data_IF_644286398528
#
_entry.id   IF_644286398528
#
_cell.length_a   1.000
_cell.length_b   1.000
_cell.length_c   1.000
_cell.angle_alpha   90.00
_cell.angle_beta   90.00
_cell.angle_gamma   90.00
#
_symmetry.space_group_name_H-M   'P 1'
#
loop_
_entity.id
_entity.type
_entity.pdbx_description
1 polymer ?
#
# COMPACT_ATOMS: atom_id res chain seq x y z
N UNK A 1 -4.60 7.06 6.94
CA UNK A 1 -5.44 7.06 8.31
C UNK A 1 -6.56 8.54 8.02
N UNK A 2 -7.89 7.98 7.79
CA UNK A 2 -8.65 9.46 7.80
C UNK A 2 -8.24 10.72 8.79
N UNK A 3 -8.96 11.70 8.64
CA UNK A 3 -8.45 13.12 8.89
C UNK A 3 -9.50 12.85 10.35
N UNK A 4 -8.96 12.87 11.73
CA UNK A 4 -9.92 12.96 12.94
C UNK A 4 -10.93 13.98 13.27
N UNK A 5 -10.60 14.93 12.39
CA UNK A 5 -11.89 16.06 12.12
C UNK A 5 -13.29 15.53 11.69
N UNK A 6 -13.59 14.75 10.67
CA UNK A 6 -14.18 14.15 9.77
C UNK A 6 -15.21 13.58 11.31
N UNK A 7 -14.69 12.73 12.07
CA UNK A 7 -15.36 11.95 12.89
C UNK A 7 -16.30 13.18 14.14
N UNK A 8 -15.13 13.87 14.95
CA UNK A 8 -15.41 15.29 15.60
C UNK A 8 -16.43 16.23 14.89
N UNK A 9 -16.87 16.46 13.52
CA UNK A 9 -17.85 17.04 12.56
C UNK A 9 -19.00 16.53 12.96
N UNK A 10 -18.95 15.12 12.36
CA UNK A 10 -20.02 13.67 12.03
C UNK A 10 -19.92 12.86 12.00
N UNK A 11 -19.41 11.96 13.22
CA UNK A 11 -19.05 10.54 13.50
C UNK A 11 -19.87 9.47 12.35
N UNK A 12 -21.43 10.02 12.32
CA UNK A 12 -22.50 9.25 11.87
C UNK A 12 -22.61 9.28 10.55
N UNK A 13 -22.21 9.95 9.73
CA UNK A 13 -21.82 10.11 8.91
C UNK A 13 -20.74 9.68 7.89
N UNK A 14 -19.67 9.54 8.97
CA UNK A 14 -18.50 8.44 9.01
C UNK A 14 -18.87 7.28 8.51
N UNK A 15 -19.83 6.50 9.71
CA UNK A 15 -20.30 5.31 10.08
C UNK A 15 -20.72 4.96 8.84
N UNK A 16 -21.38 5.47 8.28
CA UNK A 16 -22.87 5.23 7.10
C UNK A 16 -21.30 4.99 5.99
N UNK A 17 -20.23 5.70 5.50
CA UNK A 17 -19.43 5.45 4.96
C UNK A 17 -18.68 4.70 4.83
N UNK A 18 -17.92 4.38 5.72
CA UNK A 18 -17.88 3.25 6.04
C UNK A 18 -18.48 2.09 6.55
N UNK A 19 -19.59 1.50 6.73
CA UNK A 19 -20.80 0.91 6.72
C UNK A 19 -20.53 -0.14 5.09
N UNK A 20 -20.44 1.01 4.21
CA UNK A 20 -20.45 0.63 2.29
C UNK A 20 -19.19 -0.43 2.40
N UNK A 21 -17.97 -0.06 3.28
CA UNK A 21 -16.80 -1.12 3.34
C UNK A 21 -17.16 -2.35 4.12
N UNK A 22 -18.50 -2.87 4.48
CA UNK A 22 -17.81 -3.88 5.81
C UNK A 22 -17.70 -3.21 6.99
N UNK A 23 -17.21 -2.26 7.01
CA UNK A 23 -16.61 -1.80 8.49
C UNK A 23 -17.36 -0.75 8.75
N UNK A 24 -17.65 -1.56 10.27
CA UNK A 24 -18.38 -1.25 11.56
C UNK A 24 -17.38 -0.38 12.49
N UNK A 25 -17.65 0.67 12.62
CA UNK A 25 -16.97 1.74 13.39
C UNK A 25 -17.72 2.05 14.80
N UNK A 26 -16.65 1.50 15.61
CA UNK A 26 -17.46 1.89 17.17
C UNK A 26 -17.21 2.81 17.37
N UNK A 27 -18.49 4.04 17.48
CA UNK A 27 -18.71 5.34 17.39
C UNK A 27 -18.45 5.41 19.25
N UNK A 28 -19.20 4.35 20.05
CA UNK A 28 -19.35 4.31 21.01
C UNK A 28 -17.63 4.37 21.82
N UNK A 29 -16.81 4.16 21.94
CA UNK A 29 -15.43 3.76 21.89
C UNK A 29 -14.77 5.61 21.81
N UNK A 30 -15.21 5.89 20.32
CA UNK A 30 -14.38 6.99 19.93
C UNK A 30 -15.14 7.80 20.67
N UNK A 31 -15.99 8.18 20.88
CA UNK A 31 -17.01 9.50 21.83
C UNK A 31 -16.52 9.29 23.37
N UNK A 32 -16.87 8.10 23.63
CA UNK A 32 -15.71 7.82 24.79
C UNK A 32 -14.23 8.48 25.27
N UNK A 33 -13.32 7.94 24.46
CA UNK A 33 -11.98 8.72 24.00
C UNK A 33 -11.84 10.13 23.98
N UNK A 34 -12.82 10.87 23.08
CA UNK A 34 -12.35 12.05 22.98
C UNK A 34 -13.62 13.01 24.60
N UNK A 35 -14.08 12.55 24.84
CA UNK A 35 -14.74 12.64 26.04
C UNK A 35 -13.72 12.64 26.91
N UNK A 36 -13.03 11.44 27.27
CA UNK A 36 -11.54 11.72 28.33
C UNK A 36 -10.62 12.70 28.43
N UNK A 37 -9.86 12.64 26.36
CA UNK A 37 -9.52 13.50 26.28
C UNK A 37 -9.37 14.78 26.25
N UNK A 38 -10.75 15.91 25.90
CA UNK A 38 -11.28 17.09 26.30
C UNK A 38 -11.39 17.50 27.93
N UNK A 39 -11.89 16.34 28.73
CA UNK A 39 -11.97 16.29 30.30
C UNK A 39 -10.21 16.66 30.61
N UNK A 40 -9.32 16.06 30.80
CA UNK A 40 -7.98 15.97 31.09
C UNK A 40 -7.31 17.15 30.44
N UNK A 41 -7.77 17.37 29.13
CA UNK A 41 -7.12 18.74 28.59
C UNK A 41 -7.48 19.70 28.88
N UNK A 42 -8.76 20.07 29.18
CA UNK A 42 -9.57 21.19 30.49
C UNK A 42 -8.70 21.64 31.41
N UNK A 43 -8.71 19.87 32.04
CA UNK A 43 -7.66 20.34 33.44
C UNK A 43 -6.65 20.64 33.59
N UNK A 44 -5.51 20.12 32.84
CA UNK A 44 -4.58 21.11 32.02
C UNK A 44 -4.33 22.16 32.44
N UNK A 45 -5.63 23.13 31.24
CA UNK A 45 -5.23 24.38 31.12
C UNK A 45 -5.88 24.88 32.37
N UNK A 46 -6.41 24.42 32.88
CA UNK A 46 -6.76 24.91 34.48
C UNK A 46 -5.64 25.04 35.27
N UNK A 47 -5.03 23.69 35.46
CA UNK A 47 -3.88 23.75 36.09
C UNK A 47 -2.73 24.68 35.67
N UNK A 48 -2.72 24.65 34.71
CA UNK A 48 -1.29 25.67 34.08
C UNK A 48 -2.13 27.15 33.94
N UNK A 49 -3.20 28.03 34.00
CA UNK A 49 -3.63 28.62 34.35
C UNK A 49 -3.72 29.03 35.96
N UNK A 50 -3.71 28.21 36.96
CA UNK A 50 -3.64 28.29 38.33
C UNK A 50 -2.21 28.47 38.94
N UNK A 51 -1.19 27.71 37.82
CA UNK A 51 0.11 27.56 38.32
C UNK A 51 0.90 29.11 37.62
N UNK A 52 0.65 29.39 36.27
CA UNK A 52 0.49 30.87 35.90
C UNK A 52 0.61 32.05 37.23
N UNK A 53 -1.30 32.06 37.85
CA UNK A 53 -0.86 32.83 38.60
C UNK A 53 -0.25 33.05 39.98
N UNK A 54 -0.45 31.94 40.16
CA UNK A 54 0.52 31.90 41.62
C UNK A 54 1.99 32.47 41.81
N UNK A 55 2.52 31.95 40.06
CA UNK A 55 4.26 32.60 39.86
C UNK A 55 4.01 33.73 39.84
N UNK A 56 3.27 34.73 39.31
CA UNK A 56 2.34 35.94 39.14
C UNK A 56 2.58 36.87 40.55
N UNK A 57 2.13 35.90 41.53
CA UNK A 57 1.99 36.55 43.27
C UNK A 57 3.13 35.94 43.56
N UNK A 58 4.03 35.31 43.38
CA UNK A 58 5.31 34.80 43.94
C UNK A 58 6.33 35.92 43.71
N UNK A 59 6.27 36.22 42.03
CA UNK A 59 7.23 37.84 41.95
C UNK A 59 6.35 39.30 42.43
N UNK A 60 5.13 39.22 42.67
CA UNK A 60 4.38 39.87 43.84
C UNK A 60 5.21 40.40 44.90
N UNK A 61 5.01 38.87 45.85
CA UNK A 61 5.29 38.95 47.43
C UNK A 61 6.86 39.12 47.14
N UNK A 62 7.69 38.66 46.45
CA UNK A 62 9.31 39.22 46.66
C UNK A 62 9.53 40.43 46.02
N UNK A 63 8.74 40.90 45.53
CA UNK A 63 9.05 42.43 45.26
C UNK A 63 8.63 43.34 46.39
N UNK A 64 8.27 42.41 47.49
CA UNK A 64 7.63 43.82 48.85
C UNK A 64 8.12 42.84 50.06
N UNK A 65 9.22 41.98 49.79
CA UNK A 65 10.00 41.54 50.79
C UNK A 65 9.06 40.35 51.88
N UNK A 66 7.75 39.49 51.37
CA UNK A 66 7.11 39.14 51.78
C UNK A 66 7.51 37.56 51.83
N UNK A 67 6.96 36.60 52.78
CA UNK A 67 7.36 35.48 52.96
C UNK A 67 6.42 34.73 51.33
N UNK A 68 7.31 33.81 50.76
CA UNK A 68 6.97 33.26 49.53
C UNK A 68 6.64 31.69 49.96
N UNK A 69 6.74 31.07 50.98
CA UNK A 69 7.06 29.83 51.22
C UNK A 69 5.71 28.63 51.10
N UNK A 70 4.81 29.44 51.73
CA UNK A 70 3.45 28.75 50.96
C UNK A 70 2.63 28.84 49.48
N UNK A 71 2.93 29.85 49.10
CA UNK A 71 2.46 30.03 47.79
C UNK A 71 3.86 29.14 46.41
N UNK A 72 5.32 28.90 47.14
CA UNK A 72 5.92 28.43 46.74
C UNK A 72 5.36 26.74 46.19
N UNK A 73 5.13 25.97 47.94
CA UNK A 73 4.62 24.66 48.33
C UNK A 73 3.27 24.53 47.17
N UNK A 74 2.40 25.62 47.04
CA UNK A 74 1.35 25.41 46.31
C UNK A 74 1.52 25.06 44.77
N UNK A 75 2.84 26.12 44.28
CA UNK A 75 3.20 26.09 42.99
C UNK A 75 3.69 24.29 42.29
N UNK A 76 4.81 23.92 43.79
CA UNK A 76 5.14 22.63 43.63
C UNK A 76 4.20 21.47 43.57
N UNK A 77 2.90 21.85 44.34
CA UNK A 77 1.90 20.54 44.19
C UNK A 77 1.59 20.43 42.57
N UNK A 78 1.38 21.78 42.07
CA UNK A 78 0.90 21.93 40.81
C UNK A 78 1.46 21.81 39.62
N UNK A 79 3.03 21.45 40.04
CA UNK A 79 3.41 20.65 39.26
C UNK A 79 3.41 19.41 38.92
N UNK A 80 3.28 18.18 39.94
CA UNK A 80 3.12 17.25 40.10
C UNK A 80 1.57 16.89 39.29
N UNK A 81 0.87 17.68 39.86
CA UNK A 81 -0.61 17.30 39.49
C UNK A 81 -0.19 17.46 37.31
N UNK A 82 0.04 18.68 37.04
CA UNK A 82 0.38 18.80 35.60
C UNK A 82 1.03 17.81 35.00
N UNK A 83 2.17 17.27 35.90
CA UNK A 83 2.98 16.19 34.88
C UNK A 83 1.71 14.97 34.87
N UNK A 84 1.35 14.66 35.62
CA UNK A 84 0.35 13.65 35.85
C UNK A 84 -0.67 13.57 35.02
N UNK A 85 -1.28 15.01 34.67
CA UNK A 85 -2.19 15.13 33.66
C UNK A 85 -1.58 14.68 32.25
N UNK A 86 -0.40 15.65 32.39
CA UNK A 86 0.39 15.35 30.60
C UNK A 86 0.58 13.60 30.00
N UNK A 87 0.76 13.04 31.67
CA UNK A 87 1.10 11.32 31.33
C UNK A 87 -0.69 10.60 30.76
N UNK A 88 -1.51 11.08 31.39
CA UNK A 88 -2.72 10.50 31.19
C UNK A 88 -3.20 11.46 29.94
N UNK A 89 -2.94 12.47 29.99
CA UNK A 89 -3.19 12.92 28.05
C UNK A 89 -2.37 12.05 27.03
N UNK A 90 -1.00 11.66 26.69
CA UNK A 90 -0.25 10.97 26.28
C UNK A 90 -0.77 9.79 26.10
N UNK A 91 -1.35 9.03 27.19
CA UNK A 91 -1.87 7.72 27.56
C UNK A 91 -3.76 7.91 26.25
N UNK A 92 -4.11 8.51 26.30
CA UNK A 92 -5.46 8.82 26.23
C UNK A 92 -5.25 9.08 24.32
N UNK A 93 -4.13 9.99 23.86
CA UNK A 93 -3.94 10.13 22.77
C UNK A 93 -3.16 8.80 21.92
N UNK A 94 -2.18 8.09 22.89
CA UNK A 94 -1.87 7.03 21.83
C UNK A 94 -3.00 6.13 21.62
N UNK A 95 -3.90 6.08 22.63
CA UNK A 95 -5.36 4.73 22.32
C UNK A 95 -5.86 5.28 21.32
N UNK A 96 -6.15 6.70 20.82
CA UNK A 96 -6.99 7.70 20.04
C UNK A 96 -6.14 7.02 18.48
N UNK A 97 -5.34 7.25 18.52
CA UNK A 97 -4.02 7.00 17.30
C UNK A 97 -4.32 5.60 17.15
N UNK A 98 -4.15 4.57 18.09
CA UNK A 98 -4.26 3.29 17.92
C UNK A 98 -5.47 2.81 17.04
N UNK A 99 -6.38 3.15 17.57
CA UNK A 99 -7.79 3.79 16.91
C UNK A 99 -8.10 3.70 15.47
N UNK A 100 -7.52 5.36 15.66
CA UNK A 100 -7.75 5.56 13.92
C UNK A 100 -6.75 4.94 13.16
N UNK A 101 -5.71 4.48 13.77
CA UNK A 101 -4.97 3.05 12.51
C UNK A 101 -5.65 1.85 12.52
N UNK A 102 -6.78 1.65 12.62
CA UNK A 102 -7.72 0.63 12.48
C UNK A 102 -8.69 0.55 11.64
N UNK A 103 -8.98 2.13 11.57
CA UNK A 103 -9.68 2.56 10.40
C UNK A 103 -9.71 1.93 8.99
N UNK A 104 -10.31 1.66 7.93
CA UNK A 104 -9.96 2.23 6.39
C UNK A 104 -10.15 3.40 6.18
N UNK A 105 -9.38 3.56 4.49
CA UNK A 105 -9.99 4.99 4.12
C UNK A 105 -11.60 5.11 3.82
N UNK A 106 -11.74 6.12 3.27
CA UNK A 106 -13.46 6.50 3.16
C UNK A 106 -13.73 6.18 1.47
N UNK A 107 -14.67 6.15 0.78
CA UNK A 107 -14.40 5.50 -0.48
C UNK A 107 -14.83 6.82 -1.02
N UNK A 108 -14.06 7.63 -2.33
CA UNK A 108 -14.60 8.17 -3.53
C UNK A 108 -16.06 7.92 -3.60
N UNK A 109 -16.91 9.30 -3.53
CA UNK A 109 -18.25 9.11 -4.15
C UNK A 109 -18.23 8.60 -5.81
N UNK A 110 -17.72 8.41 -6.49
CA UNK A 110 -17.52 7.83 -7.46
C UNK A 110 -17.59 6.15 -7.79
N UNK A 111 -17.18 5.31 -6.35
CA UNK A 111 -16.81 4.15 -6.17
C UNK A 111 -17.74 3.57 -6.28
N UNK A 112 -18.61 2.18 -7.09
CA UNK A 112 -19.73 1.88 -6.67
C UNK A 112 -19.71 1.29 -5.75
N UNK A 113 -21.52 0.77 -5.30
CA UNK A 113 -21.51 0.62 -4.29
C UNK A 113 -21.44 -1.06 -4.67
N UNK A 114 -21.01 -1.82 -3.43
CA UNK A 114 -21.16 -3.45 -3.62
C UNK A 114 -20.43 -3.90 -2.70
N UNK A 115 -21.16 -5.11 -2.27
CA UNK A 115 -20.31 -6.08 -1.14
C UNK A 115 -19.34 -6.54 -0.96
N UNK A 116 -18.84 -7.40 -2.54
CA UNK A 116 -17.69 -8.29 -2.30
C UNK A 116 -17.68 -8.12 -4.20
N UNK A 117 -16.43 -8.65 -5.04
CA UNK A 117 -16.16 -8.67 -6.04
C UNK A 117 -16.83 -8.83 -7.38
N UNK A 118 -18.10 -9.09 -7.27
CA UNK A 118 -19.35 -9.47 -7.44
C UNK A 118 -20.01 -7.82 -8.26
N UNK A 119 -20.13 -7.17 -7.20
CA UNK A 119 -20.28 -5.44 -7.18
C UNK A 119 -19.59 -4.31 -8.12
N UNK A 120 -18.02 -5.00 -8.72
CA UNK A 120 -17.36 -4.61 -9.68
C UNK A 120 -17.64 -3.92 -10.76
N UNK A 121 -17.28 -2.75 -11.55
CA UNK A 121 -18.31 -2.53 -12.79
C UNK A 121 -16.89 -3.00 -13.56
N UNK A 122 -17.51 -3.93 -15.22
CA UNK A 122 -16.33 -3.59 -16.25
C UNK A 122 -16.22 -2.59 -16.97
N UNK A 123 -15.34 -1.56 -16.95
CA UNK A 123 -14.89 -0.13 -17.27
C UNK A 123 -14.94 -0.24 -19.15
N UNK A 124 -14.11 -1.25 -19.63
CA UNK A 124 -13.66 -1.56 -20.93
C UNK A 124 -13.20 -2.75 -21.01
N UNK A 125 -12.98 -3.74 -22.10
CA UNK A 125 -12.38 -4.73 -22.89
C UNK A 125 -11.41 -4.26 -23.54
N UNK A 126 -10.41 -5.15 -23.73
CA UNK A 126 -9.39 -4.80 -24.90
C UNK A 126 -8.63 -6.02 -24.80
N UNK A 127 -8.28 -5.64 -26.70
CA UNK A 127 -8.09 -7.52 -27.32
C UNK A 127 -9.21 -8.78 -26.92
N UNK A 128 -8.72 -9.14 -27.81
CA UNK A 128 -10.20 -10.77 -28.04
C UNK A 128 -8.85 -11.55 -27.52
N UNK A 129 -9.89 -12.74 -26.85
CA UNK A 129 -8.76 -13.98 -26.35
C UNK A 129 -8.78 -15.29 -27.65
N UNK A 130 -7.84 -15.75 -27.85
CA UNK A 130 -7.34 -16.62 -29.31
C UNK A 130 -8.21 -17.67 -28.98
N UNK A 131 -8.85 -17.74 -30.09
CA UNK A 131 -9.79 -19.20 -30.50
C UNK A 131 -8.26 -19.87 -30.81
N UNK A 132 -7.94 -21.52 -29.74
CA UNK A 132 -7.31 -22.58 -30.00
C UNK A 132 -7.95 -23.59 -30.47
N UNK A 133 -6.99 -24.15 -31.54
CA UNK A 133 -7.41 -25.65 -32.46
C UNK A 133 -6.84 -26.96 -31.78
N UNK A 134 -6.48 -26.51 -30.55
CA UNK A 134 -5.74 -27.73 -29.64
C UNK A 134 -6.17 -27.57 -28.29
N UNK A 135 -5.88 -28.56 -27.42
CA UNK A 135 -6.58 -28.58 -26.37
C UNK A 135 -5.38 -27.51 -25.46
N UNK A 136 -5.69 -26.75 -24.79
CA UNK A 136 -4.95 -25.68 -24.10
C UNK A 136 -4.59 -26.20 -22.70
N UNK A 137 -3.52 -25.93 -22.39
CA UNK A 137 -2.70 -26.61 -21.41
C UNK A 137 -2.20 -24.92 -20.38
N UNK A 138 -2.53 -25.59 -18.78
CA UNK A 138 -2.05 -24.30 -17.77
C UNK A 138 -0.62 -24.30 -17.66
N UNK A 139 -0.23 -22.82 -17.03
CA UNK A 139 1.05 -22.89 -17.21
C UNK A 139 2.12 -23.11 -16.29
N UNK A 140 1.47 -24.20 -15.81
CA UNK A 140 2.37 -25.55 -14.84
C UNK A 140 2.75 -26.24 -16.06
N UNK A 141 1.96 -27.41 -16.80
CA UNK A 141 2.45 -28.40 -17.38
C UNK A 141 3.12 -27.75 -18.88
N UNK A 142 3.04 -26.52 -19.11
CA UNK A 142 3.54 -25.86 -20.35
C UNK A 142 5.31 -25.50 -19.77
N UNK A 143 5.22 -25.27 -18.18
CA UNK A 143 6.00 -24.76 -18.09
C UNK A 143 7.21 -25.81 -17.51
N UNK A 144 7.13 -26.53 -17.38
CA UNK A 144 7.74 -27.92 -16.47
C UNK A 144 8.63 -28.21 -17.42
N UNK A 145 8.53 -28.77 -18.61
CA UNK A 145 9.62 -28.67 -19.79
C UNK A 145 10.21 -27.82 -19.95
N UNK A 146 9.97 -26.69 -19.87
CA UNK A 146 10.85 -25.47 -20.13
C UNK A 146 11.27 -24.44 -18.94
N UNK A 147 11.64 -25.48 -17.79
CA UNK A 147 12.32 -25.00 -16.80
C UNK A 147 11.78 -24.87 -15.24
N UNK A 148 10.14 -24.77 -15.41
CA UNK A 148 9.86 -24.26 -14.48
C UNK A 148 9.43 -25.11 -13.29
N UNK A 149 9.83 -24.80 -12.09
CA UNK A 149 10.32 -26.15 -11.44
C UNK A 149 9.84 -25.50 -10.01
N UNK A 150 8.35 -26.56 -9.91
CA UNK A 150 8.30 -26.38 -8.01
C UNK A 150 8.47 -26.82 -6.89
N UNK A 151 8.68 -28.22 -7.54
CA UNK A 151 9.13 -29.24 -6.82
C UNK A 151 10.41 -29.27 -6.52
N UNK A 152 11.66 -28.06 -7.08
CA UNK A 152 13.17 -27.39 -6.08
C UNK A 152 12.51 -26.21 -5.58
N UNK A 153 12.19 -25.57 -5.89
CA UNK A 153 10.85 -24.59 -5.18
C UNK A 153 10.52 -25.03 -4.07
N UNK A 154 9.54 -25.98 -3.45
CA UNK A 154 9.29 -26.79 -2.22
C UNK A 154 10.12 -27.07 -1.68
N UNK A 155 11.27 -28.08 -2.35
CA UNK A 155 12.50 -28.14 -1.35
C UNK A 155 13.59 -27.27 -0.97
N UNK A 156 13.58 -26.39 -1.69
CA UNK A 156 14.46 -25.18 -0.78
C UNK A 156 13.62 -24.09 0.40
N UNK A 157 12.23 -23.76 0.03
CA UNK A 157 11.83 -22.75 1.00
C UNK A 157 10.46 -22.94 1.39
N UNK A 158 9.49 -24.62 1.04
CA UNK A 158 8.33 -25.20 1.15
C UNK A 158 7.32 -24.66 0.29
N UNK A 159 6.13 -24.89 0.23
CA UNK A 159 4.96 -24.52 -0.77
C UNK A 159 5.36 -23.23 -1.07
N UNK A 160 4.46 -22.57 -2.61
CA UNK A 160 4.27 -21.44 -3.21
C UNK A 160 5.58 -20.83 -3.46
N UNK A 161 6.81 -21.86 -2.82
CA UNK A 161 8.04 -20.72 -3.83
C UNK A 161 8.07 -21.72 -5.45
N UNK A 162 8.83 -20.55 -6.00
CA UNK A 162 8.92 -21.58 -7.32
C UNK A 162 10.64 -21.30 -7.85
N UNK A 163 11.29 -21.98 -8.38
CA UNK A 163 12.57 -22.09 -9.27
C UNK A 163 12.09 -22.13 -10.83
N UNK A 164 12.87 -21.26 -11.45
CA UNK A 164 13.00 -20.89 -12.66
C UNK A 164 14.57 -20.96 -13.62
N UNK A 165 14.61 -21.93 -14.15
CA UNK A 165 15.50 -22.18 -15.44
C UNK A 165 15.70 -21.97 -16.56
N UNK A 166 16.69 -21.95 -17.24
CA UNK A 166 17.04 -21.75 -18.85
C UNK A 166 16.25 -20.64 -19.53
N UNK A 167 15.24 -20.77 -20.33
CA UNK A 167 14.51 -19.51 -20.90
C UNK A 167 13.31 -19.36 -20.26
N UNK A 168 12.68 -19.94 -19.47
CA UNK A 168 11.88 -19.47 -18.34
C UNK A 168 12.68 -18.31 -17.29
N UNK A 169 13.23 -18.55 -16.92
CA UNK A 169 14.69 -17.90 -15.98
C UNK A 169 14.59 -16.49 -17.18
N UNK A 170 15.04 -16.84 -17.97
CA UNK A 170 15.29 -15.26 -18.82
C UNK A 170 13.77 -14.42 -19.37
N UNK A 171 12.95 -15.03 -19.56
CA UNK A 171 11.93 -14.67 -20.13
C UNK A 171 11.40 -13.63 -18.90
N UNK A 172 11.33 -14.49 -17.56
CA UNK A 172 10.92 -13.58 -16.63
C UNK A 172 11.45 -12.33 -16.27
N UNK A 173 12.79 -12.55 -16.44
CA UNK A 173 13.95 -10.98 -16.09
C UNK A 173 13.30 -10.39 -17.21
N UNK A 174 13.41 -10.68 -18.57
CA UNK A 174 12.98 -9.72 -19.67
C UNK A 174 11.66 -9.06 -19.51
N UNK A 175 10.68 -9.71 -19.05
CA UNK A 175 9.54 -9.66 -18.61
C UNK A 175 9.60 -8.42 -17.36
N UNK A 176 10.52 -8.72 -16.61
CA UNK A 176 10.73 -7.13 -15.37
C UNK A 176 11.32 -6.22 -15.95
N UNK A 177 12.53 -6.40 -16.80
CA UNK A 177 12.96 -5.32 -17.52
C UNK A 177 12.28 -4.72 -18.59
N UNK A 178 11.72 -5.37 -19.56
CA UNK A 178 10.57 -4.58 -20.27
C UNK A 178 9.79 -3.71 -19.70
N UNK A 179 9.26 -4.00 -18.86
CA UNK A 179 8.37 -2.94 -18.02
C UNK A 179 8.84 -1.81 -17.43
N UNK A 180 9.69 -2.11 -16.66
CA UNK A 180 10.95 -0.80 -16.61
C UNK A 180 11.13 -0.03 -17.31
N UNK A 181 11.62 -0.47 -18.19
CA UNK A 181 12.30 0.45 -19.74
C UNK A 181 11.25 1.16 -20.73
N UNK A 182 10.08 0.44 -20.21
CA UNK A 182 8.39 1.29 -21.00
C UNK A 182 7.95 2.20 -19.89
N UNK A 183 8.30 2.16 -18.32
CA UNK A 183 7.65 3.18 -17.73
C UNK A 183 8.57 4.10 -17.40
N UNK A 184 10.04 3.94 -17.75
CA UNK A 184 11.14 5.20 -17.52
C UNK A 184 11.25 5.91 -18.82
N UNK A 185 11.05 5.24 -19.66
CA UNK A 185 10.90 5.71 -21.34
C UNK A 185 10.10 6.33 -21.32
N UNK A 186 9.04 5.89 -21.52
CA UNK A 186 7.84 6.33 -22.29
C UNK A 186 6.68 6.91 -21.20
N UNK A 187 6.56 6.78 -19.66
CA UNK A 187 5.85 7.05 -19.03
C UNK A 187 6.48 8.16 -18.17
N UNK A 188 7.55 8.47 -17.91
CA UNK A 188 8.34 9.52 -17.41
C UNK A 188 8.55 8.53 -15.68
N UNK A 189 8.55 7.47 -15.36
CA UNK A 189 9.25 6.97 -13.82
C UNK A 189 10.38 7.35 -13.90
N UNK A 190 10.80 7.80 -12.45
CA UNK A 190 12.08 7.79 -12.28
C UNK A 190 12.40 6.24 -11.58
N UNK A 191 13.12 5.24 -12.24
CA UNK A 191 13.46 4.48 -11.70
C UNK A 191 14.13 3.80 -10.40
N UNK A 192 13.64 3.35 -9.18
CA UNK A 192 14.37 3.32 -7.90
C UNK A 192 15.03 2.21 -7.54
N UNK A 193 16.33 1.72 -7.12
CA UNK A 193 16.42 0.60 -6.26
C UNK A 193 16.07 0.57 -4.58
N UNK A 194 16.27 0.05 -4.16
CA UNK A 194 15.12 0.32 -2.82
C UNK A 194 15.36 -0.83 -1.95
N UNK A 195 15.38 -0.33 -0.50
CA UNK A 195 15.68 -2.26 0.46
C UNK A 195 14.67 -2.80 0.03
N UNK A 196 14.95 -4.34 0.70
CA UNK A 196 13.87 -5.35 0.78
C UNK A 196 13.49 -5.42 1.99
N UNK A 197 14.31 -4.94 2.90
CA UNK A 197 13.86 -5.49 4.46
C UNK A 197 13.57 -3.92 5.00
N UNK A 198 12.92 -3.83 5.73
CA UNK A 198 12.43 -2.64 6.11
C UNK A 198 12.04 -2.70 7.63
N UNK A 199 11.84 -1.40 8.21
CA UNK A 199 11.36 -1.41 9.45
C UNK A 199 10.14 -1.09 9.54
N UNK A 200 9.00 -1.39 11.26
CA UNK A 200 8.26 -1.19 10.85
C UNK A 200 7.20 0.07 10.64
N UNK A 201 8.54 0.88 11.16
CA UNK A 201 7.64 2.45 10.53
C UNK A 201 7.12 2.53 9.34
N UNK A 202 7.99 2.40 8.21
CA UNK A 202 7.94 1.93 6.84
C UNK A 202 6.25 1.34 6.34
N UNK A 203 6.37 0.60 7.32
CA UNK A 203 4.84 -0.33 6.74
C UNK A 203 4.04 0.32 7.40
N UNK A 204 4.12 1.03 8.68
CA UNK A 204 3.34 2.34 9.43
C UNK A 204 2.73 2.67 8.40
N UNK A 205 3.43 3.78 8.13
CA UNK A 205 3.51 4.97 6.72
C UNK A 205 2.05 4.57 5.50
N UNK A 206 2.44 3.34 5.31
CA UNK A 206 1.81 2.67 3.70
C UNK A 206 0.46 2.01 4.27
N UNK A 207 0.36 1.45 5.77
CA UNK A 207 -0.94 1.08 6.49
C UNK A 207 -0.87 -0.38 6.17
N UNK A 208 0.10 -1.10 6.16
CA UNK A 208 0.32 -2.23 6.39
C UNK A 208 0.38 -2.79 7.83
N UNK A 209 0.63 -1.98 8.62
CA UNK A 209 1.14 -2.66 10.20
C UNK A 209 0.02 -1.28 10.61
N UNK A 210 -0.61 -1.64 12.12
CA UNK A 210 -1.02 -3.14 12.35
C UNK A 210 -1.64 -3.97 12.24
N UNK A 211 -2.30 -3.44 11.18
CA UNK A 211 -3.42 -4.54 10.38
C UNK A 211 -3.49 -5.72 9.74
N UNK A 212 -2.26 -5.66 9.06
CA UNK A 212 -1.81 -7.06 8.62
C UNK A 212 -0.83 -7.49 8.24
N UNK A 213 -0.20 -7.52 10.14
CA UNK A 213 1.14 -7.89 10.08
C UNK A 213 1.33 -9.63 10.19
N UNK A 214 -0.10 -10.31 9.90
CA UNK A 214 -0.04 -11.72 9.85
C UNK A 214 0.30 -11.93 8.30
N UNK A 215 0.06 -10.86 7.47
CA UNK A 215 0.81 -11.22 5.85
C UNK A 215 2.14 -11.36 5.99
N UNK A 216 2.96 -10.43 6.63
CA UNK A 216 4.16 -9.83 6.43
C UNK A 216 5.39 -11.07 6.90
N UNK A 217 6.82 -11.31 6.12
CA UNK A 217 7.03 -11.86 6.95
C UNK A 217 8.45 -11.18 7.45
N UNK A 218 8.29 -11.75 8.87
CA UNK A 218 9.52 -10.83 9.82
C UNK A 218 11.15 -11.69 9.46
N UNK A 219 12.27 -10.34 9.96
CA UNK A 219 13.30 -10.71 9.42
C UNK A 219 14.02 -10.42 10.93
N UNK A 220 14.93 -11.01 11.04
CA UNK A 220 15.73 -11.70 12.43
C UNK A 220 16.84 -10.87 12.15
N UNK A 221 17.85 -10.17 12.75
CA UNK A 221 19.01 -10.06 12.31
C UNK A 221 20.16 -11.86 13.03
N UNK A 222 21.14 -12.13 12.58
CA UNK A 222 21.94 -13.25 13.18
C UNK A 222 22.57 -12.81 14.10
N UNK A 223 22.45 -13.30 15.26
CA UNK A 223 22.99 -13.16 16.48
C UNK A 223 22.51 -12.04 17.28
N UNK A 224 21.28 -11.58 16.86
CA UNK A 224 20.26 -10.70 17.36
C UNK A 224 19.99 -11.21 18.83
N UNK A 225 20.40 -11.11 20.11
CA UNK A 225 19.74 -11.69 21.38
C UNK A 225 18.70 -10.29 21.94
N UNK A 226 17.66 -11.35 22.31
CA UNK A 226 16.41 -10.48 22.90
C UNK A 226 15.47 -9.94 22.00
N UNK A 227 14.83 -8.67 22.23
CA UNK A 227 13.32 -7.73 21.30
C UNK A 227 14.74 -6.90 20.82
N UNK A 228 15.09 -6.94 19.56
CA UNK A 228 15.83 -6.02 18.69
C UNK A 228 14.57 -5.35 18.01
N UNK A 229 14.80 -4.11 17.05
CA UNK A 229 14.03 -3.32 15.66
C UNK A 229 13.12 -4.31 15.06
N UNK A 230 11.80 -4.39 15.00
CA UNK A 230 11.66 -5.41 14.28
C UNK A 230 11.37 -4.99 13.23
N UNK A 231 11.87 -5.79 12.05
CA UNK A 231 12.69 -5.55 10.33
C UNK A 231 11.41 -6.68 9.65
N UNK A 232 10.79 -6.25 8.00
CA UNK A 232 9.93 -7.36 7.84
C UNK A 232 11.02 -7.16 5.91
N UNK A 233 10.18 -8.20 5.71
CA UNK A 233 10.75 -8.62 4.03
C UNK A 233 9.42 -7.50 3.33
N UNK A 234 9.77 -6.85 2.40
CA UNK A 234 8.74 -5.96 1.34
C UNK A 234 7.62 -6.76 1.20
N UNK A 235 6.24 -6.27 1.16
CA UNK A 235 5.34 -7.05 0.40
C UNK A 235 5.01 -6.64 -1.13
N UNK A 236 5.44 -5.21 -1.32
CA UNK A 236 5.75 -4.30 -2.24
C UNK A 236 6.44 -3.30 -2.26
N UNK A 237 6.92 -2.86 -3.31
CA UNK A 237 7.71 -1.65 -3.28
C UNK A 237 6.99 -0.19 -3.01
N UNK A 238 5.65 -0.41 -2.98
CA UNK A 238 5.03 0.44 -2.84
C UNK A 238 5.45 1.17 -1.08
N UNK A 239 5.97 0.00 -0.34
CA UNK A 239 6.02 0.82 0.88
C UNK A 239 7.56 1.49 0.92
N UNK A 240 8.30 0.98 0.40
CA UNK A 240 9.88 1.81 0.53
C UNK A 240 9.31 3.16 -0.56
N UNK A 241 8.74 3.11 -1.87
CA UNK A 241 8.75 4.13 -2.84
C UNK A 241 8.11 5.50 -2.23
N UNK A 242 6.90 4.92 -1.57
CA UNK A 242 5.94 5.70 -0.63
C UNK A 242 6.46 6.68 0.38
N UNK A 243 7.33 5.69 0.96
CA UNK A 243 8.08 6.98 2.31
C UNK A 243 9.62 7.53 1.97
N UNK A 244 9.70 7.72 0.95
CA UNK A 244 10.69 9.20 0.43
C UNK A 244 10.15 10.25 0.83
N UNK A 245 8.82 10.46 0.97
CA UNK A 245 8.37 11.96 1.31
C UNK A 245 7.83 11.48 2.62
N UNK A 246 8.52 11.19 3.69
CA UNK A 246 7.87 10.56 4.89
C UNK A 246 8.40 11.20 6.00
N UNK A 247 7.99 12.27 7.07
CA UNK A 247 8.57 13.10 7.67
C UNK A 247 8.68 14.80 6.98
N UNK A 248 8.61 14.68 5.31
CA UNK A 248 8.81 15.71 4.33
C UNK A 248 8.39 16.90 3.98
N UNK A 249 8.39 17.97 3.89
CA UNK A 249 7.54 19.19 3.64
C UNK A 249 8.47 19.60 1.96
N UNK A 250 7.69 18.83 0.81
CA UNK A 250 8.04 18.94 -0.07
C UNK A 250 7.85 20.16 -1.40
N UNK A 251 8.61 20.82 -2.90
CA UNK A 251 8.11 21.97 -3.13
C UNK A 251 6.97 21.52 -3.96
N UNK A 252 5.92 22.24 -4.68
CA UNK A 252 4.74 22.03 -5.16
C UNK A 252 5.00 21.65 -7.07
N UNK A 253 6.02 22.16 -6.96
CA UNK A 253 6.69 21.44 -8.61
C UNK A 253 7.23 20.87 -8.39
N UNK A 254 7.99 19.60 -6.99
CA UNK A 254 8.07 18.52 -7.57
C UNK A 254 6.75 17.34 -7.62
N UNK A 255 5.86 18.17 -7.53
CA UNK A 255 4.47 16.97 -8.01
C UNK A 255 4.28 17.37 -9.10
N UNK A 256 3.57 16.51 -9.79
CA UNK A 256 3.96 14.81 -9.40
C UNK A 256 4.91 14.48 -9.62
N UNK A 257 5.54 13.48 -8.26
CA UNK A 257 6.49 12.67 -8.17
C UNK A 257 6.34 11.54 -8.72
N UNK A 258 6.42 11.03 -9.53
CA UNK A 258 6.60 9.64 -10.40
C UNK A 258 7.34 8.68 -10.02
N UNK A 259 7.92 7.34 -9.33
CA UNK A 259 8.52 6.53 -8.79
C UNK A 259 8.45 5.03 -9.38
N UNK A 260 8.94 3.88 -9.61
CA UNK A 260 9.46 3.07 -10.47
C UNK A 260 10.18 2.10 -9.80
N UNK A 261 9.79 0.84 -8.98
CA UNK A 261 11.05 -0.26 -8.43
C UNK A 261 10.40 -1.60 -9.20
N UNK A 262 11.84 -2.23 -9.32
CA UNK A 262 11.10 -3.53 -9.93
C UNK A 262 11.76 -4.01 -8.28
N UNK A 263 11.09 -5.00 -8.03
CA UNK A 263 11.31 -6.09 -6.19
C UNK A 263 10.85 -7.09 -6.55
N UNK A 264 11.87 -7.78 -5.86
CA UNK A 264 10.75 -9.54 -5.13
C UNK A 264 9.86 -8.54 -3.95
N UNK A 265 9.10 -9.16 -3.80
CA UNK A 265 7.83 -9.02 -2.88
C UNK A 265 7.55 -10.28 -2.28
N UNK A 266 7.24 -10.41 -0.46
CA UNK A 266 7.12 -11.34 0.58
C UNK A 266 5.37 -11.20 1.08
N UNK A 267 4.93 -12.55 0.65
CA UNK A 267 3.48 -12.36 1.44
C UNK A 267 2.98 -14.03 1.86
N UNK A 268 2.98 -13.38 3.14
CA UNK A 268 2.88 -14.92 4.13
C UNK A 268 1.38 -15.70 3.82
N UNK A 269 1.06 -15.00 3.11
CA UNK A 269 -0.84 -15.15 2.37
C UNK A 269 -1.67 -15.61 3.22
N UNK A 270 -2.02 -15.44 4.63
CA UNK A 270 -2.35 -15.70 5.54
C UNK A 270 -4.02 -16.11 5.39
N UNK A 271 -4.87 -15.39 4.91
CA UNK A 271 -6.11 -15.12 4.30
C UNK A 271 -6.17 -16.36 3.10
N UNK A 272 -5.32 -16.72 2.49
CA UNK A 272 -5.65 -17.22 1.34
C UNK A 272 -5.69 -19.38 1.04
N UNK A 273 -5.74 -19.92 2.42
CA UNK A 273 -5.75 -21.17 2.46
C UNK A 273 -6.72 -21.74 1.69
N UNK A 274 -5.72 -22.96 0.86
CA UNK A 274 -6.41 -23.76 -0.20
C UNK A 274 -7.36 -22.51 -1.36
N UNK A 275 -6.87 -21.42 -1.83
CA UNK A 275 -6.92 -20.97 -3.23
C UNK A 275 -5.89 -20.55 -3.99
N UNK A 276 -6.00 -21.25 -5.13
CA UNK A 276 -4.82 -20.97 -6.25
C UNK A 276 -3.46 -21.83 -5.86
N UNK A 277 -3.49 -22.63 -4.76
CA UNK A 277 -2.73 -24.13 -4.49
C UNK A 277 -1.55 -24.50 -5.57
N UNK A 278 -2.06 -24.42 -6.76
CA UNK A 278 -0.96 -25.22 -7.77
C UNK A 278 -0.99 -23.66 -8.93
N UNK A 279 0.76 -23.70 -9.27
CA UNK A 279 1.15 -23.01 -10.44
C UNK A 279 1.49 -21.61 -9.46
N UNK A 280 1.74 -20.63 -10.26
CA UNK A 280 2.08 -18.91 -10.07
C UNK A 280 1.14 -17.81 -9.42
N UNK A 281 -0.33 -18.34 -9.63
CA UNK A 281 -1.13 -17.75 -9.57
C UNK A 281 -1.38 -16.59 -8.18
N UNK A 282 -0.59 -17.13 -7.27
CA UNK A 282 -0.29 -16.74 -5.56
C UNK A 282 0.61 -17.50 -4.80
N UNK A 283 1.86 -16.99 -4.56
CA UNK A 283 2.87 -17.26 -4.40
C UNK A 283 3.49 -16.19 -3.27
N UNK A 284 4.59 -17.17 -1.91
CA UNK A 284 5.29 -16.15 -0.91
C UNK A 284 5.97 -15.34 -1.28
N UNK A 285 7.16 -15.84 -2.49
CA UNK A 285 7.53 -14.72 -3.45
C UNK A 285 7.23 -14.30 -4.75
N UNK A 286 6.90 -13.28 -4.85
CA UNK A 286 7.54 -12.71 -6.72
C UNK A 286 7.92 -11.77 -7.12
N UNK A 287 7.99 -11.54 -7.95
CA UNK A 287 8.24 -10.18 -8.66
C UNK A 287 7.21 -9.16 -9.28
N UNK A 288 7.36 -8.17 -8.86
CA UNK A 288 6.63 -6.75 -9.31
C UNK A 288 7.44 -5.64 -9.37
N UNK A 289 7.08 -4.88 -10.54
CA UNK A 289 7.11 -3.34 -10.72
C UNK A 289 5.68 -2.47 -10.70
N UNK A 290 6.55 -1.76 -9.22
CA UNK A 290 5.38 -0.93 -8.72
C UNK A 290 5.67 0.46 -9.38
N UNK A 291 4.56 1.00 -9.49
CA UNK A 291 4.43 2.24 -9.77
C UNK A 291 4.02 3.28 -8.23
N UNK A 292 4.19 4.65 -8.37
CA UNK A 292 4.19 5.09 -6.62
C UNK A 292 4.13 7.19 -7.28
N UNK A 293 2.80 7.24 -7.58
CA UNK A 293 2.81 9.06 -7.46
C UNK A 293 2.75 9.67 -5.69
N UNK A 294 3.34 10.78 -6.24
CA UNK A 294 3.16 11.83 -5.04
C UNK A 294 1.98 12.96 -6.08
N UNK A 295 1.30 13.37 -5.57
CA UNK A 295 0.25 13.93 -6.59
C UNK A 295 -0.59 14.99 -5.56
N UNK A 296 -0.32 16.09 -6.03
CA UNK A 296 -1.02 17.87 -5.77
C UNK A 296 -2.84 17.15 -5.85
N UNK A 297 -3.20 17.26 -4.23
CA UNK A 297 -4.81 16.42 -4.02
C UNK A 297 -5.28 17.21 -5.55
N UNK A 298 -5.64 18.19 -6.20
CA UNK A 298 -6.59 18.48 -6.78
C UNK A 298 -6.59 17.75 -8.24
N UNK A 299 -5.53 16.95 -8.52
CA UNK A 299 -5.05 16.14 -9.77
C UNK A 299 -4.97 15.05 -9.42
N UNK A 300 -5.17 14.19 -8.56
CA UNK A 300 -5.12 13.26 -8.14
C UNK A 300 -5.76 12.19 -9.20
N UNK A 301 -7.07 12.14 -9.21
CA UNK A 301 -7.90 11.65 -10.07
C UNK A 301 -7.46 11.35 -11.53
N UNK A 302 -6.79 12.60 -11.87
CA UNK A 302 -5.94 12.62 -13.34
C UNK A 302 -4.69 11.84 -13.00
N UNK A 303 -3.97 11.65 -12.13
CA UNK A 303 -2.85 10.84 -11.95
C UNK A 303 -3.48 9.55 -11.89
N UNK A 304 -4.55 9.29 -10.92
CA UNK A 304 -5.42 7.90 -11.45
C UNK A 304 -5.34 7.22 -12.61
N UNK A 305 -6.00 7.76 -13.34
CA UNK A 305 -6.61 7.36 -14.91
C UNK A 305 -4.70 7.40 -15.93
N UNK A 306 -4.47 7.85 -15.57
CA UNK A 306 -2.77 8.20 -16.25
C UNK A 306 -2.27 7.08 -16.06
N UNK A 307 -2.01 6.27 -14.88
CA UNK A 307 -1.28 5.20 -14.01
C UNK A 307 -1.91 4.04 -14.36
N UNK A 308 -3.48 4.18 -14.39
CA UNK A 308 -4.11 2.84 -15.14
C UNK A 308 -3.97 2.78 -16.70
N UNK A 309 -3.46 3.92 -17.62
CA UNK A 309 -3.22 4.10 -18.53
C UNK A 309 -1.43 3.38 -19.00
N UNK A 310 -0.80 3.92 -18.11
CA UNK A 310 0.33 2.98 -18.31
C UNK A 310 1.11 1.87 -17.79
N UNK A 311 -0.19 1.04 -16.88
CA UNK A 311 -0.10 -0.63 -16.58
C UNK A 311 -0.94 -0.90 -18.08
N UNK A 312 -2.17 -0.72 -18.38
CA UNK A 312 -2.70 -0.79 -20.02
C UNK A 312 -1.83 -0.90 -21.31
N UNK A 313 -0.62 -0.28 -20.91
CA UNK A 313 -0.23 0.05 -21.79
C UNK A 313 1.09 -0.95 -21.82
N UNK A 314 1.68 -2.11 -20.89
CA UNK A 314 2.20 -2.67 -21.03
C UNK A 314 1.59 -4.36 -21.55
N UNK A 315 0.40 -4.30 -21.59
CA UNK A 315 -0.59 -5.32 -21.62
C UNK A 315 -0.79 -5.22 -23.30
N UNK A 316 -1.11 -3.89 -23.45
CA UNK A 316 -1.22 -3.83 -24.91
C UNK A 316 -0.11 -4.13 -25.86
N UNK A 317 1.43 -3.40 -25.35
CA UNK A 317 2.48 -3.73 -25.58
C UNK A 317 2.90 -5.72 -26.07
N UNK A 318 2.21 -6.09 -24.88
CA UNK A 318 2.88 -7.52 -25.30
C UNK A 318 1.38 -8.02 -25.64
N UNK A 319 0.49 -7.82 -26.36
CA UNK A 319 -0.61 -8.15 -27.04
C UNK A 319 -1.70 -9.13 -26.09
N UNK A 320 -1.89 -9.16 -25.11
CA UNK A 320 -2.50 -9.99 -23.77
C UNK A 320 -3.91 -9.54 -24.08
N UNK A 321 -4.62 -9.90 -23.93
CA UNK A 321 -6.49 -9.54 -23.94
C UNK A 321 -6.51 -9.16 -22.12
N UNK A 322 -7.38 -7.92 -22.26
CA UNK A 322 -7.32 -7.89 -20.54
C UNK A 322 -9.05 -6.70 -20.56
N UNK A 323 -9.58 -7.41 -19.41
CA UNK A 323 -10.62 -5.99 -18.91
C UNK A 323 -9.90 -5.24 -17.83
N UNK A 324 -10.52 -4.03 -17.54
CA UNK A 324 -10.90 -2.85 -16.83
C UNK A 324 -11.92 -3.12 -15.77
N UNK A 325 -11.59 -3.21 -14.73
CA UNK A 325 -12.62 -3.34 -13.57
C UNK A 325 -12.74 -2.36 -12.29
N UNK A 326 -13.59 -0.94 -12.35
CA UNK A 326 -14.08 -0.53 -11.08
C UNK A 326 -14.34 -1.20 -9.75
N UNK A 327 -13.50 -1.33 -8.98
CA UNK A 327 -13.83 -1.95 -7.69
C UNK A 327 -14.97 -1.05 -6.90
N UNK A 328 -15.80 -2.38 -6.43
CA UNK A 328 -16.81 -1.26 -5.55
C UNK A 328 -16.60 -1.11 -3.98
N UNK A 329 -17.74 -0.39 -3.08
CA UNK A 329 -16.76 0.07 -1.88
C UNK A 329 -16.57 -1.34 -1.13
N UNK A 330 -17.01 -2.39 -1.82
CA UNK A 330 -16.70 -3.72 -0.59
C UNK A 330 -15.52 -4.44 -1.07
N UNK A 331 -14.96 -4.21 -1.95
CA UNK A 331 -13.61 -5.00 -2.52
C UNK A 331 -12.49 -4.05 -2.65
N UNK A 332 -13.02 -2.97 -2.28
CA UNK A 332 -11.31 -2.22 -2.32
C UNK A 332 -10.43 -2.53 -0.94
N UNK A 333 -9.13 -2.29 -1.28
CA UNK A 333 -8.09 -2.12 0.01
C UNK A 333 -7.90 -1.37 0.82
N UNK A 334 -7.60 -1.52 1.55
CA UNK A 334 -8.29 -0.73 3.17
C UNK A 334 -7.54 0.93 3.28
N UNK A 335 -6.33 0.86 2.50
CA UNK A 335 -5.82 2.07 2.50
C UNK A 335 -5.91 3.33 1.04
N UNK A 336 -6.94 2.20 0.24
CA UNK A 336 -7.30 3.00 -1.16
C UNK A 336 -8.85 3.96 -0.83
N UNK A 337 -9.19 5.27 -1.53
CA UNK A 337 -10.30 5.43 -2.07
C UNK A 337 -11.41 5.61 -3.32
N UNK A 338 -10.13 5.04 -3.82
CA UNK A 338 -10.46 4.40 -4.96
C UNK A 338 -9.51 2.94 -6.36
N UNK A 339 -10.26 2.69 -6.40
CA UNK A 339 -9.15 1.23 -7.12
C UNK A 339 -9.98 0.92 -8.59
N UNK A 340 -8.89 0.66 -9.37
CA UNK A 340 -8.88 -0.06 -10.95
C UNK A 340 -8.08 -1.10 -10.73
N UNK A 341 -8.87 -2.65 -10.62
CA UNK A 341 -7.97 -3.77 -11.44
C UNK A 341 -8.00 -4.09 -12.41
N UNK A 342 -6.74 -4.33 -13.52
CA UNK A 342 -6.45 -4.81 -14.52
C UNK A 342 -6.88 -6.44 -14.69
N UNK A 343 -7.32 -7.03 -15.23
CA UNK A 343 -7.82 -8.56 -15.34
C UNK A 343 -7.25 -8.73 -16.80
N UNK A 344 -6.15 -9.93 -16.54
CA UNK A 344 -5.79 -10.32 -18.15
C UNK A 344 -6.48 -11.74 -18.15
N UNK A 345 -6.94 -12.00 -19.61
CA UNK A 345 -7.34 -12.88 -19.51
C UNK A 345 -6.25 -14.62 -19.96
N UNK A 346 -6.76 -15.56 -19.25
CA UNK A 346 -6.13 -16.67 -18.73
C UNK A 346 -6.95 -18.21 -19.74
N UNK A 347 -6.12 -18.28 -20.45
CA UNK A 347 -7.14 -19.41 -21.47
C UNK A 347 -7.59 -20.53 -20.82
N UNK A 348 -6.35 -21.30 -20.13
CA UNK A 348 -6.59 -22.59 -19.49
C UNK A 348 -7.54 -22.18 -18.14
N UNK A 349 -7.97 -21.68 -17.65
CA UNK A 349 -9.51 -21.25 -16.78
C UNK A 349 -10.69 -20.54 -17.33
N UNK A 350 -10.21 -20.40 -18.47
CA UNK A 350 -11.09 -19.33 -19.43
C UNK A 350 -12.08 -18.25 -18.40
N UNK A 351 -11.09 -17.42 -18.30
CA UNK A 351 -11.19 -16.39 -17.41
C UNK A 351 -10.54 -15.33 -17.42
N UNK A 352 -10.95 -14.06 -16.87
CA UNK A 352 -10.01 -13.06 -16.28
C UNK A 352 -9.29 -13.19 -15.24
N UNK A 353 -7.89 -12.67 -14.91
CA UNK A 353 -7.49 -13.06 -13.32
C UNK A 353 -6.62 -11.76 -13.34
N UNK A 354 -6.34 -10.63 -11.99
CA UNK A 354 -5.97 -9.42 -11.63
C UNK A 354 -4.70 -10.05 -12.37
N UNK A 355 -3.68 -8.93 -12.54
CA UNK A 355 -2.35 -8.75 -12.93
C UNK A 355 -2.15 -7.32 -12.71
N UNK A 356 -2.79 -6.76 -12.15
CA UNK A 356 -2.18 -5.39 -11.70
C UNK A 356 -3.36 -4.96 -10.76
N UNK A 357 -3.34 -3.70 -9.60
CA UNK A 357 -4.53 -3.00 -8.89
C UNK A 357 -3.78 -1.66 -8.76
N UNK A 358 -4.46 -0.53 -9.62
CA UNK A 358 -4.17 1.04 -10.06
C UNK A 358 -4.76 1.71 -8.25
N UNK A 359 -4.47 2.69 -7.10
CA UNK A 359 -4.95 2.91 -6.38
C UNK A 359 -4.76 4.42 -6.01
N UNK A 360 -5.86 5.08 -5.65
CA UNK A 360 -5.61 6.19 -5.58
C UNK A 360 -5.90 6.13 -3.58
N UNK A 361 -5.20 6.49 -3.13
CA UNK A 361 -5.20 6.91 -1.51
C UNK A 361 -5.65 8.38 -0.57
N UNK A 362 -5.79 8.95 -1.26
CA UNK A 362 -5.93 10.24 -1.17
C UNK A 362 -4.95 10.65 -0.13
N UNK A 363 -4.75 11.41 1.38
CA UNK A 363 -4.45 11.57 2.09
C UNK A 363 -4.06 10.62 3.16
N UNK A 364 -4.66 9.43 3.30
CA UNK A 364 -4.77 8.22 3.98
C UNK A 364 -3.23 8.14 4.48
N UNK A 365 -2.28 7.73 3.24
CA UNK A 365 -1.25 7.21 3.60
C UNK A 365 -0.21 8.72 4.24
N UNK A 366 -0.21 9.66 3.54
CA UNK A 366 0.25 10.77 3.65
C UNK A 366 -0.22 11.71 4.90
N UNK A 367 -1.03 11.30 5.69
CA UNK A 367 -1.62 11.58 6.98
C UNK A 367 -0.57 10.89 8.00
N UNK A 368 -0.50 9.43 7.91
CA UNK A 368 -0.04 8.32 8.22
C UNK A 368 2.10 8.60 8.34
N UNK A 369 2.25 9.47 7.49
CA UNK A 369 3.72 9.73 7.09
C UNK A 369 4.01 11.35 7.20
N UNK A 370 3.34 11.73 7.42
CA UNK A 370 3.17 13.22 7.22
C UNK A 370 4.00 14.04 6.42
N UNK A 371 3.31 13.10 5.32
CA UNK A 371 3.79 14.05 3.81
C UNK A 371 3.16 14.74 3.20
N UNK A 372 4.07 16.03 3.35
CA UNK A 372 3.00 17.44 2.84
C UNK A 372 4.04 18.07 1.60
N UNK A 373 3.43 18.78 1.38
CA UNK A 373 3.83 19.52 0.00
C UNK A 373 3.75 21.18 0.61
N UNK A 374 4.28 22.19 -0.34
CA UNK A 374 3.95 23.55 0.18
C UNK A 374 2.84 24.18 -0.88
N UNK A 375 2.12 24.65 -0.52
CA UNK A 375 1.32 25.22 -1.46
C UNK A 375 1.38 26.86 -1.92
N UNK A 376 0.50 27.00 -2.67
CA UNK A 376 0.98 28.23 -3.58
C UNK A 376 1.16 29.45 -2.56
N UNK A 377 0.33 29.40 -1.35
CA UNK A 377 0.57 30.45 -0.16
C UNK A 377 1.42 30.04 0.82
N UNK A 378 2.53 29.29 0.40
CA UNK A 378 3.62 28.71 1.10
C UNK A 378 3.08 27.92 2.88
N UNK A 379 1.93 27.52 2.94
CA UNK A 379 1.51 26.57 3.85
C UNK A 379 1.73 25.45 3.74
N UNK A 380 2.13 24.40 4.52
CA UNK A 380 2.15 23.30 4.41
C UNK A 380 0.70 22.21 4.42
N UNK A 381 0.58 21.57 3.61
CA UNK A 381 -0.58 20.39 3.17
C UNK A 381 -0.66 19.05 2.69
N UNK A 382 -1.05 18.26 3.73
CA UNK A 382 -1.02 16.79 2.82
C UNK A 382 -0.83 16.61 1.68
N UNK A 383 -0.14 15.97 0.93
CA UNK A 383 -0.26 15.25 -0.76
C UNK A 383 -1.24 13.91 -0.64
N UNK A 384 -1.96 13.72 -2.22
CA UNK A 384 -2.12 12.83 -2.07
C UNK A 384 -1.09 11.02 -2.91
N UNK A 385 -1.00 9.95 -2.55
CA UNK A 385 -0.36 8.74 -2.90
C UNK A 385 -1.31 7.82 -3.28
N UNK A 386 -0.81 7.49 -4.73
CA UNK A 386 -0.85 6.69 -5.62
C UNK A 386 -0.27 5.51 -5.52
N UNK A 387 -0.26 4.36 -6.19
CA UNK A 387 0.28 3.17 -6.70
C UNK A 387 -0.38 2.27 -7.15
N UNK A 388 0.71 1.31 -7.96
CA UNK A 388 -0.32 0.25 -8.97
C UNK A 388 0.80 -0.49 -9.60
N UNK A 389 0.58 -1.70 -8.89
CA UNK A 389 1.45 -2.87 -10.14
C UNK A 389 1.76 -2.08 -11.98
N UNK A 390 2.85 -2.33 -12.24
CA UNK A 390 2.79 -1.71 -13.69
C UNK A 390 4.00 -2.86 -14.27
N UNK A 391 3.86 -4.40 -14.52
CA UNK A 391 2.88 -5.13 -13.57
C UNK A 391 3.48 -6.19 -12.26
N UNK A 392 2.68 -7.31 -12.29
CA UNK A 392 3.09 -8.44 -11.40
C UNK A 392 3.59 -8.98 -12.68
N UNK A 393 4.86 -9.70 -11.96
CA UNK A 393 5.88 -10.32 -13.33
C UNK A 393 5.79 -11.24 -13.40
N UNK A 394 5.47 -12.17 -12.47
CA UNK A 394 4.96 -13.85 -12.70
C UNK A 394 3.81 -13.58 -13.04
N UNK A 395 2.30 -12.97 -12.76
CA UNK A 395 1.57 -13.34 -13.49
C UNK A 395 1.28 -12.94 -15.02
N UNK A 396 1.74 -11.83 -15.55
CA UNK A 396 2.54 -11.75 -16.54
C UNK A 396 3.39 -12.97 -16.92
N UNK A 397 4.22 -13.73 -16.64
CA UNK A 397 4.50 -14.59 -17.53
C UNK A 397 3.75 -15.42 -17.89
N UNK A 398 2.61 -15.95 -16.31
CA UNK A 398 1.73 -16.90 -16.22
C UNK A 398 1.07 -16.90 -17.90
N UNK A 399 0.25 -15.21 -18.15
CA UNK A 399 -0.25 -14.75 -19.40
C UNK A 399 0.19 -15.32 -20.44
N UNK A 400 1.40 -15.07 -20.48
CA UNK A 400 2.09 -15.16 -21.74
C UNK A 400 2.04 -16.62 -22.30
N UNK A 401 2.50 -17.49 -20.95
CA UNK A 401 2.59 -19.09 -21.42
C UNK A 401 1.43 -19.60 -21.90
N UNK A 402 0.04 -19.01 -21.40
CA UNK A 402 -1.20 -19.63 -21.94
C UNK A 402 -1.60 -19.35 -23.10
N UNK A 403 -1.77 -17.74 -23.62
CA UNK A 403 -2.13 -17.08 -24.68
C UNK A 403 -0.79 -17.02 -25.68
N UNK A 404 0.33 -17.56 -25.17
CA UNK A 404 1.02 -17.72 -26.95
C UNK A 404 1.80 -18.94 -27.00
N UNK A 405 1.22 -20.26 -26.26
CA UNK A 405 1.38 -21.44 -26.33
C UNK A 405 0.92 -22.14 -27.94
N UNK A 406 1.68 -23.23 -28.50
CA UNK A 406 1.54 -23.65 -29.56
C UNK A 406 1.40 -25.45 -29.40
N UNK A 407 0.28 -25.84 -30.32
CA UNK A 407 0.31 -27.42 -30.38
C UNK A 407 1.28 -28.34 -30.03
N UNK A 408 2.53 -27.75 -29.90
CA UNK A 408 3.73 -28.53 -29.84
C UNK A 408 4.48 -28.74 -28.90
N UNK A 409 3.81 -27.59 -27.75
CA UNK A 409 4.33 -27.53 -26.43
C UNK A 409 5.27 -25.85 -26.49
N UNK A 410 5.44 -25.72 -27.63
CA UNK A 410 6.22 -24.26 -27.56
C UNK A 410 5.36 -22.92 -27.18
N UNK A 411 6.46 -22.08 -27.04
CA UNK A 411 5.45 -20.57 -26.33
C UNK A 411 6.41 -19.59 -27.04
N UNK A 412 5.79 -19.21 -28.01
CA UNK A 412 6.09 -17.84 -28.79
C UNK A 412 5.86 -16.97 -28.00
N UNK A 413 7.71 -16.26 -28.05
CA UNK A 413 7.89 -14.86 -27.24
C UNK A 413 6.90 -13.41 -28.15
N UNK A 414 6.50 -12.58 -27.06
CA UNK A 414 5.71 -11.33 -27.84
C UNK A 414 7.17 -10.75 -28.32
N UNK A 415 6.87 -10.20 -29.43
CA UNK A 415 7.47 -9.52 -30.03
C UNK A 415 8.30 -8.07 -29.24
N UNK A 416 7.42 -7.42 -28.39
CA UNK A 416 7.90 -6.79 -27.72
C UNK A 416 9.58 -7.07 -26.79
N UNK A 417 9.45 -8.51 -26.78
CA UNK A 417 10.31 -9.31 -25.47
C UNK A 417 11.27 -9.71 -26.11
N UNK A 418 11.55 -9.68 -27.38
CA UNK A 418 12.61 -10.12 -28.49
C UNK A 418 14.37 -9.37 -27.75
N UNK A 419 14.16 -7.85 -28.01
CA UNK A 419 15.22 -7.80 -27.44
C UNK A 419 16.08 -8.24 -26.02
N UNK A 420 15.00 -8.50 -25.36
CA UNK A 420 15.39 -8.86 -23.85
C UNK A 420 16.00 -9.85 -24.08
N UNK A 421 15.05 -11.02 -24.78
CA UNK A 421 15.48 -12.61 -24.85
C UNK A 421 17.03 -12.45 -26.09
N UNK A 422 17.20 -11.37 -26.65
CA UNK A 422 18.45 -11.68 -27.47
C UNK A 422 18.42 -11.90 -28.61
N UNK A 423 17.10 -11.68 -29.21
CA UNK A 423 16.41 -12.61 -30.28
C UNK A 423 15.97 -13.42 -30.62
N UNK A 424 15.71 -14.43 -29.13
CA UNK A 424 14.79 -15.86 -29.51
C UNK A 424 13.26 -15.67 -29.41
N UNK A 425 12.96 -16.05 -30.00
CA UNK A 425 11.23 -15.93 -30.95
C UNK A 425 10.27 -16.87 -30.39
N UNK A 426 10.88 -17.96 -29.83
CA UNK A 426 10.05 -19.21 -29.26
C UNK A 426 10.86 -19.55 -28.25
N UNK A 427 9.84 -20.30 -27.13
CA UNK A 427 11.04 -21.12 -26.55
C UNK A 427 10.18 -22.47 -26.56
N UNK A 428 11.33 -23.66 -26.80
CA UNK A 428 10.73 -24.98 -27.01
C UNK A 428 11.28 -26.11 -25.67
N UNK A 429 10.14 -27.32 -25.89
CA UNK A 429 10.51 -28.16 -24.50
C UNK A 429 12.05 -28.50 -24.62
#
# INVERSE_FOLDING_TARGET
MIDIQLLRKDIEAVAARLAQRKFTLDTASFNALEAERKSIQTRTEELQAQRNSLSKQIGALKGKGEDTTAVMNQVAGLGDELKASADQLDIVQTKLADFMQAIPNLPHESVPAGSDESGNVELRKVGTPRQFDFEVNDHVDLGAPLGLDFDTGAKLSGARFTVMKGGIARLHRAIAQFMLDTHTSDHGYTECYTPYIVNSDTLRGTGQLPKFEADLFAVKKGGQEGEGEALYLIPTAEVTLTNFVRDEIISADQLPMRLVAHSPCFRSEAGSHGRDTRGMIRQHQFDKVEMVHMAHPDHSYEQLEEMCSHAENILKKLGLPYRVMSLCTGDMGFGSAKTYDLEVWLPAQNTYREISSVSNCETFQARRMQARFRNTQGKPELLHTLNGSGLAVGRTLVAILENYQQADGSITVPEALWPYMGGVKQLKP
#
